data_IF_104277515411
#
_entry.id   IF_104277515411
#
_cell.length_a   1.000
_cell.length_b   1.000
_cell.length_c   1.000
_cell.angle_alpha   90.00
_cell.angle_beta   90.00
_cell.angle_gamma   90.00
#
_symmetry.space_group_name_H-M   'P 1'
#
loop_
_entity.id
_entity.type
_entity.pdbx_description
1 polymer ?
#
# COMPACT_ATOMS: atom_id res chain seq x y z
N UNK A 1 2.87 4.24 -21.11
CA UNK A 1 2.57 3.13 -19.97
C UNK A 1 1.11 3.32 -19.40
N UNK A 2 0.26 3.11 -19.49
CA UNK A 2 -1.03 2.51 -18.82
C UNK A 2 -1.54 0.75 -18.50
N UNK A 3 -1.98 1.02 -16.67
CA UNK A 3 -2.20 -0.29 -16.43
C UNK A 3 -3.59 -0.35 -16.24
N UNK A 4 -4.46 -1.87 -16.19
CA UNK A 4 -5.55 -2.26 -15.97
C UNK A 4 -5.88 -2.32 -14.82
N UNK A 5 -6.67 -2.25 -13.88
CA UNK A 5 -6.93 -3.33 -12.42
C UNK A 5 -8.41 -3.45 -12.84
N UNK A 6 -8.69 -4.84 -13.43
CA UNK A 6 -9.96 -5.31 -13.10
C UNK A 6 -10.81 -5.42 -12.07
N UNK A 7 -9.86 -5.81 -11.28
CA UNK A 7 -10.36 -6.83 -9.70
C UNK A 7 -9.36 -5.79 -8.98
N UNK A 8 -8.44 -6.32 -8.71
CA UNK A 8 -7.58 -6.37 -7.16
C UNK A 8 -5.68 -5.68 -7.89
N UNK A 9 -5.32 -4.42 -7.46
CA UNK A 9 -3.93 -4.75 -7.31
C UNK A 9 -3.71 -4.71 -6.05
N UNK A 10 -2.76 -5.58 -5.35
CA UNK A 10 -2.52 -5.38 -3.35
C UNK A 10 -0.89 -5.04 -3.22
N UNK A 11 -0.77 -4.39 -2.67
CA UNK A 11 0.82 -3.97 -2.01
C UNK A 11 1.56 -4.26 -2.87
N UNK A 12 2.55 -4.84 -3.41
CA UNK A 12 3.43 -5.27 -4.53
C UNK A 12 2.81 -4.53 -6.02
N UNK A 13 1.27 -4.96 -6.07
CA UNK A 13 0.63 -4.34 -7.01
C UNK A 13 0.61 -3.41 -7.50
N UNK A 14 0.15 -2.61 -6.05
CA UNK A 14 0.06 -0.94 -5.87
C UNK A 14 0.97 -0.75 -6.37
N UNK A 15 2.26 -0.89 -6.46
CA UNK A 15 3.43 0.02 -6.54
C UNK A 15 4.13 -0.56 -7.80
N UNK A 16 3.68 -1.62 -8.88
CA UNK A 16 3.47 -1.86 -10.25
C UNK A 16 2.38 -0.33 -10.64
N UNK A 17 1.48 -0.42 -10.09
CA UNK A 17 0.18 0.18 -10.88
C UNK A 17 0.64 2.07 -10.81
N UNK A 18 1.15 2.19 -9.66
CA UNK A 18 1.68 3.74 -9.87
C UNK A 18 2.87 4.44 -9.88
N UNK A 19 3.71 3.24 -10.82
CA UNK A 19 4.43 3.62 -11.72
C UNK A 19 4.01 3.69 -12.94
N UNK A 20 3.04 3.60 -13.30
CA UNK A 20 2.19 3.80 -14.79
C UNK A 20 1.97 5.46 -15.10
N UNK A 21 1.46 5.57 -16.34
CA UNK A 21 1.41 7.04 -16.53
C UNK A 21 -0.37 7.28 -15.81
N UNK A 22 -0.66 6.33 -15.98
CA UNK A 22 -2.04 6.27 -16.15
C UNK A 22 -2.94 5.17 -15.47
N UNK A 23 -3.82 4.68 -14.45
CA UNK A 23 -4.23 3.34 -14.34
C UNK A 23 -5.60 3.71 -13.94
N UNK A 24 -6.08 2.32 -15.22
CA UNK A 24 -7.85 2.18 -15.99
C UNK A 24 -8.46 1.15 -14.57
N UNK A 25 -9.25 1.87 -14.06
CA UNK A 25 -10.07 1.14 -13.15
C UNK A 25 -11.71 1.14 -13.39
N UNK A 26 -12.33 0.32 -12.95
CA UNK A 26 -13.81 0.11 -12.73
C UNK A 26 -14.32 -0.22 -11.62
N UNK A 27 -16.24 -0.57 -11.59
CA UNK A 27 -16.87 -0.26 -10.35
C UNK A 27 -15.90 -1.41 -9.40
N UNK A 28 -15.81 -2.43 -9.64
CA UNK A 28 -15.05 -2.86 -8.70
C UNK A 28 -13.40 -3.85 -8.55
N UNK A 29 -12.93 -2.29 -8.70
CA UNK A 29 -11.43 -2.52 -9.26
C UNK A 29 -10.96 -1.78 -8.00
N UNK A 30 -10.09 -2.07 -7.47
CA UNK A 30 -9.83 -1.58 -6.03
C UNK A 30 -8.05 -1.86 -6.01
N UNK A 31 -7.29 -0.79 -5.37
CA UNK A 31 -5.78 -1.16 -4.88
C UNK A 31 -5.60 -0.83 -3.27
N UNK A 32 -4.73 -1.51 -2.68
CA UNK A 32 -4.26 -1.60 -1.45
C UNK A 32 -3.10 -0.82 -1.23
N UNK A 33 -2.93 -0.52 0.39
CA UNK A 33 -1.92 -0.22 1.10
C UNK A 33 -0.41 -0.82 0.16
N UNK A 34 0.46 0.16 0.22
CA UNK A 34 1.60 -0.66 0.50
C UNK A 34 2.56 -0.87 1.68
N UNK A 35 1.65 -1.47 2.22
CA UNK A 35 1.73 -1.63 4.18
C UNK A 35 2.72 -2.89 3.80
N UNK A 36 4.03 -3.18 4.99
CA UNK A 36 4.57 -4.43 4.91
C UNK A 36 4.34 -5.57 5.75
N UNK A 37 4.06 -6.45 5.45
CA UNK A 37 3.43 -7.55 6.04
C UNK A 37 5.00 -8.37 6.57
N UNK A 38 5.60 -8.05 8.35
CA UNK A 38 6.40 -9.08 8.38
C UNK A 38 5.53 -10.60 8.96
N UNK A 39 6.61 -11.26 8.79
CA UNK A 39 6.13 -12.73 8.84
C UNK A 39 7.20 -13.40 9.71
N UNK A 40 7.13 -13.72 11.56
CA UNK A 40 7.72 -14.36 12.27
C UNK A 40 8.01 -15.77 11.76
N UNK A 41 8.79 -16.08 12.84
CA UNK A 41 9.26 -17.60 12.28
C UNK A 41 8.14 -18.81 13.21
N UNK A 42 6.99 -17.96 13.63
CA UNK A 42 6.05 -18.98 14.07
C UNK A 42 5.57 -18.50 13.58
N UNK A 43 4.73 -18.24 12.50
CA UNK A 43 3.98 -17.96 11.16
C UNK A 43 3.00 -16.34 11.44
N UNK A 44 3.42 -15.60 12.59
CA UNK A 44 2.84 -14.68 13.05
C UNK A 44 2.52 -13.56 11.74
N UNK A 45 1.66 -13.20 11.48
CA UNK A 45 1.59 -11.83 10.00
C UNK A 45 1.31 -10.64 11.15
N UNK A 46 2.26 -9.87 11.26
CA UNK A 46 2.51 -8.48 11.97
C UNK A 46 2.77 -7.50 10.87
N UNK A 47 1.48 -6.27 10.67
CA UNK A 47 1.57 -5.31 9.55
C UNK A 47 2.72 -4.23 10.55
N UNK A 48 4.05 -3.86 9.83
CA UNK A 48 4.71 -3.18 10.54
C UNK A 48 4.20 -1.72 10.62
N UNK A 49 3.30 -1.21 9.95
CA UNK A 49 2.65 0.32 10.08
C UNK A 49 1.56 0.15 11.49
N UNK A 50 0.88 -0.78 11.59
CA UNK A 50 0.38 -0.72 12.97
C UNK A 50 0.66 -0.91 14.10
N UNK A 51 2.10 -2.21 14.22
CA UNK A 51 3.23 -2.30 14.82
C UNK A 51 3.56 -0.54 15.80
N UNK A 52 4.47 -0.11 14.85
CA UNK A 52 4.70 1.44 14.60
C UNK A 52 3.53 2.37 14.91
N UNK A 53 2.56 2.76 14.97
CA UNK A 53 1.55 3.35 15.02
C UNK A 53 1.00 3.24 16.63
N UNK A 54 1.16 1.91 16.62
CA UNK A 54 0.40 1.77 18.33
C UNK A 54 1.16 2.00 19.22
N UNK A 55 2.80 1.87 18.97
CA UNK A 55 3.77 2.44 19.74
C UNK A 55 3.63 3.83 19.96
N UNK A 56 3.57 4.58 19.09
CA UNK A 56 3.60 5.92 18.96
C UNK A 56 2.51 6.67 19.64
N UNK A 57 1.30 6.10 19.82
CA UNK A 57 -0.14 6.17 20.43
C UNK A 57 0.27 6.19 22.07
N UNK A 58 1.08 5.11 21.99
CA UNK A 58 0.86 5.11 23.69
C UNK A 58 2.02 6.09 23.98
N UNK A 59 3.35 6.36 22.97
CA UNK A 59 3.89 7.35 23.83
C UNK A 59 3.29 8.81 23.57
N UNK A 60 2.49 9.31 22.34
CA UNK A 60 1.62 10.42 22.81
C UNK A 60 0.53 10.08 23.99
N UNK A 61 0.18 8.90 24.21
CA UNK A 61 -1.25 8.98 25.59
C UNK A 61 -0.41 9.52 27.01
N UNK A 62 0.67 8.59 26.95
CA UNK A 62 1.65 8.95 28.23
C UNK A 62 2.82 10.06 28.28
N UNK A 63 2.49 11.11 27.23
CA UNK A 63 4.07 12.14 27.25
C UNK A 63 4.28 12.87 28.31
N UNK A 64 3.14 13.34 28.67
CA UNK A 64 3.18 14.22 30.23
C UNK A 64 3.20 13.35 31.40
N UNK A 65 2.58 12.12 31.11
CA UNK A 65 2.63 10.98 32.27
C UNK A 65 3.82 10.31 33.34
N UNK A 66 4.01 10.99 34.15
CA UNK A 66 5.06 10.33 35.28
C UNK A 66 5.20 8.53 34.52
N UNK A 67 6.41 7.95 34.46
CA UNK A 67 6.25 6.36 34.61
C UNK A 67 5.48 5.54 35.73
N UNK A 68 5.66 6.52 37.08
CA UNK A 68 4.67 5.84 38.22
C UNK A 68 3.05 5.50 38.09
N UNK A 69 2.90 6.71 37.68
CA UNK A 69 1.71 6.75 37.17
C UNK A 69 0.75 6.28 36.19
N UNK A 70 1.72 5.60 35.41
CA UNK A 70 1.04 4.79 34.03
C UNK A 70 0.35 3.48 34.84
N UNK A 71 -0.85 3.15 34.14
CA UNK A 71 -1.43 1.57 34.73
C UNK A 71 -0.66 0.43 34.01
N UNK A 72 -0.37 -0.15 35.34
CA UNK A 72 0.86 -1.68 34.89
C UNK A 72 0.40 -2.53 33.45
N UNK A 73 -1.10 -2.30 33.02
CA UNK A 73 -1.07 -3.10 31.83
C UNK A 73 -0.51 -2.40 31.08
N UNK A 74 -0.44 -0.86 30.59
CA UNK A 74 0.38 0.02 29.58
C UNK A 74 1.82 -0.22 30.06
N UNK A 75 2.20 -0.36 31.06
CA UNK A 75 3.52 0.13 31.52
C UNK A 75 4.27 -1.52 30.43
N UNK A 76 3.69 -2.59 31.07
CA UNK A 76 4.48 -3.91 31.02
C UNK A 76 4.53 -4.30 29.44
N UNK A 77 2.94 -3.73 28.34
CA UNK A 77 2.95 -3.48 26.89
C UNK A 77 4.02 -2.89 26.35
N UNK A 78 4.95 -1.28 26.90
CA UNK A 78 5.73 -0.47 26.40
C UNK A 78 7.30 -1.62 26.90
N UNK A 79 7.54 -1.73 28.22
CA UNK A 79 8.39 -2.53 28.29
C UNK A 79 8.62 -3.98 27.62
N UNK A 80 7.40 -4.64 26.86
CA UNK A 80 7.74 -5.66 26.45
C UNK A 80 7.99 -5.24 24.31
N UNK A 81 8.15 -4.22 24.14
CA UNK A 81 8.40 -3.61 22.89
C UNK A 81 9.94 -4.12 22.62
N UNK A 82 10.21 -4.48 21.80
CA UNK A 82 11.60 -4.68 21.12
C UNK A 82 11.64 -4.01 20.83
N UNK A 83 12.75 -3.08 20.88
CA UNK A 83 13.55 -1.76 19.86
C UNK A 83 14.10 -1.96 18.58
N UNK A 84 14.85 -3.29 19.02
CA UNK A 84 15.26 -3.35 17.55
C UNK A 84 14.36 -3.97 16.23
N UNK A 85 13.46 -4.73 16.70
CA UNK A 85 12.59 -5.07 15.81
C UNK A 85 11.69 -3.96 15.10
N UNK A 86 11.78 -2.44 16.43
CA UNK A 86 10.84 -1.50 16.13
C UNK A 86 11.86 -0.69 15.15
N UNK A 87 13.15 -0.42 15.12
CA UNK A 87 13.77 0.05 13.99
C UNK A 87 14.25 -0.61 12.94
N UNK A 88 14.09 -2.22 12.73
CA UNK A 88 13.52 -2.41 11.56
C UNK A 88 12.75 -2.73 10.59
N UNK A 89 11.21 -2.55 11.74
CA UNK A 89 9.86 -1.94 10.83
C UNK A 89 10.41 -0.43 10.40
N UNK A 90 10.33 0.26 11.26
CA UNK A 90 10.70 1.97 10.81
C UNK A 90 11.15 2.03 9.44
N UNK A 91 12.42 1.20 9.32
CA UNK A 91 13.46 0.99 8.18
C UNK A 91 12.75 0.37 6.69
N UNK A 92 12.12 -0.72 6.94
CA UNK A 92 11.14 -1.31 6.43
C UNK A 92 10.17 -0.26 5.48
N UNK A 93 9.28 0.60 6.50
CA UNK A 93 8.49 1.55 5.93
C UNK A 93 9.46 2.96 5.21
N UNK A 94 10.05 2.76 5.92
CA UNK A 94 10.76 4.39 4.72
C UNK A 94 11.44 3.33 3.50
N UNK A 95 11.61 2.17 3.58
CA UNK A 95 12.73 2.20 2.29
C UNK A 95 11.28 1.92 1.30
N UNK A 96 10.39 1.07 1.80
CA UNK A 96 9.27 1.26 0.56
C UNK A 96 8.29 2.50 0.26
N UNK A 97 8.37 3.78 1.21
CA UNK A 97 8.26 4.91 1.00
C UNK A 97 8.89 5.65 -0.01
N UNK A 98 10.76 5.40 0.20
CA UNK A 98 11.49 5.70 -0.63
C UNK A 98 11.46 5.12 -2.15
N UNK A 99 10.96 4.44 -2.43
CA UNK A 99 10.96 3.22 -3.53
C UNK A 99 9.37 3.51 -3.96
N UNK A 100 8.57 3.95 -3.49
CA UNK A 100 7.07 4.06 -4.18
C UNK A 100 6.88 5.47 -4.48
N UNK A 101 7.45 6.37 -3.93
CA UNK A 101 8.12 8.07 -4.40
C UNK A 101 9.05 8.05 -5.43
N UNK A 102 9.76 7.45 -5.61
CA UNK A 102 10.72 6.97 -6.99
C UNK A 102 9.61 6.44 -8.09
N UNK A 103 9.22 5.98 -8.21
CA UNK A 103 7.94 5.24 -9.31
C UNK A 103 7.10 6.02 -9.29
N UNK A 104 6.39 6.81 -8.27
CA UNK A 104 5.52 8.25 -8.69
C UNK A 104 6.27 8.99 -9.32
N UNK A 105 7.55 9.36 -9.33
CA UNK A 105 8.50 10.55 -9.73
C UNK A 105 8.52 9.78 -11.11
N UNK A 106 8.89 8.72 -11.72
CA UNK A 106 9.17 8.11 -12.45
C UNK A 106 8.09 8.21 -13.78
N UNK A 107 7.17 7.80 -13.06
CA UNK A 107 5.24 7.96 -13.93
C UNK A 107 4.88 9.79 -14.44
N UNK A 108 6.39 10.58 -13.83
CA UNK A 108 5.67 12.12 -14.22
C UNK A 108 4.74 12.73 -12.77
N UNK A 109 5.10 12.28 -11.84
CA UNK A 109 4.04 13.70 -10.86
C UNK A 109 5.13 14.12 -10.33
N UNK A 110 4.65 15.64 -9.86
CA UNK A 110 5.54 15.92 -9.26
C UNK A 110 5.60 16.07 -8.37
N UNK A 111 7.00 16.48 -7.54
CA UNK A 111 7.37 16.18 -6.31
C UNK A 111 6.46 16.51 -4.90
N UNK A 112 5.67 17.37 -4.98
CA UNK A 112 4.39 18.19 -3.88
C UNK A 112 3.92 16.44 -3.86
N UNK A 113 3.23 16.45 -5.30
CA UNK A 113 1.84 15.70 -5.66
C UNK A 113 2.77 13.89 -5.16
N UNK A 114 3.34 14.05 -5.87
CA UNK A 114 4.11 12.54 -5.20
C UNK A 114 4.06 12.24 -3.51
N UNK A 115 4.89 13.07 -3.40
CA UNK A 115 4.76 13.04 -2.13
C UNK A 115 3.72 12.71 -1.13
N UNK A 116 2.85 13.78 -1.67
CA UNK A 116 1.43 13.33 -0.67
C UNK A 116 0.17 12.10 -1.17
N UNK A 117 0.48 11.53 -2.21
CA UNK A 117 0.36 10.33 -2.73
C UNK A 117 0.68 9.46 -1.96
N UNK A 118 2.45 9.33 -2.11
CA UNK A 118 2.93 8.46 -1.06
C UNK A 118 2.86 8.06 -0.11
N UNK A 119 2.71 9.52 0.95
CA UNK A 119 2.08 9.45 2.59
C UNK A 119 0.73 8.80 2.35
N UNK A 120 0.01 8.87 1.69
CA UNK A 120 -1.39 8.08 1.67
C UNK A 120 -1.56 6.83 1.79
N UNK A 121 -0.39 6.49 1.04
CA UNK A 121 -0.36 5.01 0.29
C UNK A 121 0.23 3.83 1.33
N UNK A 122 1.30 4.76 1.99
CA UNK A 122 2.17 4.17 2.85
C UNK A 122 1.96 4.37 4.46
N UNK A 123 1.30 5.49 4.88
CA UNK A 123 1.12 5.98 6.22
C UNK A 123 -0.44 6.21 6.20
N UNK A 124 -1.20 6.03 5.15
CA UNK A 124 -2.45 6.96 4.92
C UNK A 124 -3.33 5.65 5.84
N UNK A 125 -3.07 4.52 5.43
CA UNK A 125 -4.49 3.13 5.65
C UNK A 125 -4.73 2.81 7.24
N UNK A 126 -5.65 3.10 7.50
CA UNK A 126 -6.29 2.55 9.05
C UNK A 126 -6.21 1.47 8.96
N UNK A 127 -6.35 0.47 8.08
CA UNK A 127 -5.62 -0.97 8.34
C UNK A 127 -5.58 -1.40 6.84
N UNK A 128 -4.79 -3.23 7.77
CA UNK A 128 -3.82 -3.50 6.27
C UNK A 128 -4.65 -3.98 5.09
N UNK A 129 -5.89 -3.49 5.29
CA UNK A 129 -6.77 -4.15 4.58
C UNK A 129 -8.08 -3.04 3.86
N UNK A 130 -7.58 -2.06 3.74
CA UNK A 130 -8.08 -0.78 3.29
C UNK A 130 -8.47 -0.73 1.83
N UNK A 131 -9.67 -0.55 1.42
CA UNK A 131 -9.89 -0.72 0.20
C UNK A 131 -9.65 0.77 -0.64
N UNK A 132 -8.84 1.03 -1.18
CA UNK A 132 -9.16 2.44 -2.24
C UNK A 132 -9.28 1.83 -3.73
N UNK A 133 -10.53 2.34 -3.54
CA UNK A 133 -11.33 2.03 -5.23
C UNK A 133 -10.86 3.56 -6.17
N UNK A 134 -11.86 3.90 -7.46
CA UNK A 134 -12.13 4.73 -8.36
C UNK A 134 -11.83 5.87 -7.58
N UNK A 135 -12.86 6.25 -6.89
CA UNK A 135 -13.24 7.54 -6.20
C UNK A 135 -12.22 7.45 -5.18
N UNK A 136 -11.91 7.01 -4.35
CA UNK A 136 -10.88 7.09 -3.69
C UNK A 136 -9.38 7.37 -3.95
N UNK A 137 -9.21 6.48 -5.33
CA UNK A 137 -7.79 6.74 -5.57
C UNK A 137 -7.61 7.89 -6.44
N UNK A 138 -8.65 8.73 -7.21
CA UNK A 138 -8.73 9.89 -7.58
C UNK A 138 -8.32 11.11 -6.58
N UNK A 139 -9.09 10.81 -5.18
CA UNK A 139 -9.15 11.75 -4.37
C UNK A 139 -7.64 11.76 -3.65
N UNK A 140 -7.09 10.94 -3.57
CA UNK A 140 -5.88 10.60 -2.84
C UNK A 140 -4.81 11.24 -4.05
N UNK A 141 -4.87 12.07 -5.15
CA UNK A 141 -4.31 12.38 -6.41
C UNK A 141 -3.65 11.36 -7.61
N UNK A 142 -3.88 9.77 -7.35
CA UNK A 142 -3.86 9.04 -8.66
C UNK A 142 -4.28 9.36 -10.10
N UNK A 143 -3.54 9.54 -11.46
CA UNK A 143 -4.23 9.55 -12.32
C UNK A 143 -4.97 8.40 -12.80
N UNK A 144 -6.36 8.37 -12.48
CA UNK A 144 -7.13 7.12 -12.73
C UNK A 144 -8.03 7.33 -13.70
N UNK A 145 -8.22 6.54 -14.49
CA UNK A 145 -9.26 6.92 -15.50
C UNK A 145 -10.52 5.85 -15.55
N UNK A 146 -12.07 5.93 -15.69
CA UNK A 146 -12.63 5.43 -15.77
C UNK A 146 -12.85 4.08 -16.94
N UNK A 147 -13.21 3.05 -16.87
CA UNK A 147 -12.69 1.92 -18.01
C UNK A 147 -13.67 2.41 -18.95
N UNK A 148 -14.88 3.03 -19.15
CA UNK A 148 -15.72 3.16 -20.40
C UNK A 148 -14.79 3.76 -21.43
N UNK A 149 -13.67 4.47 -20.60
CA UNK A 149 -12.62 5.38 -21.74
C UNK A 149 -12.02 4.28 -22.99
N UNK A 150 -12.12 2.90 -22.46
CA UNK A 150 -11.19 2.21 -22.98
C UNK A 150 -11.56 1.03 -23.10
N UNK A 151 -13.28 0.82 -23.41
CA UNK A 151 -14.05 -0.27 -23.32
C UNK A 151 -13.09 -1.91 -23.85
N UNK A 152 -12.62 -1.81 -25.53
CA UNK A 152 -11.97 -2.73 -25.93
C UNK A 152 -10.84 -3.11 -24.87
N UNK A 153 -9.66 -2.34 -24.47
CA UNK A 153 -8.81 -2.81 -23.87
C UNK A 153 -9.32 -3.22 -22.48
N UNK A 154 -10.16 -2.70 -21.82
CA UNK A 154 -10.87 -3.30 -20.95
C UNK A 154 -11.72 -4.79 -20.78
N UNK A 155 -12.25 -5.27 -21.79
CA UNK A 155 -13.30 -6.54 -22.08
C UNK A 155 -11.80 -7.56 -22.77
N UNK A 156 -10.20 -7.05 -23.39
CA UNK A 156 -9.57 -8.17 -22.90
C UNK A 156 -9.25 -8.23 -21.95
N UNK A 157 -8.40 -6.97 -20.64
CA UNK A 157 -8.05 -7.38 -19.47
C UNK A 157 -8.75 -8.17 -18.71
N UNK A 158 -10.33 -7.81 -18.71
CA UNK A 158 -11.19 -8.23 -18.30
C UNK A 158 -10.94 -10.21 -18.70
N UNK A 159 -11.20 -10.52 -19.30
CA UNK A 159 -11.41 -11.82 -20.38
C UNK A 159 -9.68 -12.42 -19.93
N UNK A 160 -8.99 -12.10 -19.77
CA UNK A 160 -7.27 -12.06 -19.41
C UNK A 160 -7.27 -12.50 -17.67
N UNK A 161 -7.78 -11.73 -17.03
CA UNK A 161 -7.97 -11.93 -15.23
C UNK A 161 -8.91 -12.97 -15.59
N UNK A 162 -10.42 -13.45 -16.29
CA UNK A 162 -10.90 -14.82 -16.15
C UNK A 162 -10.46 -16.14 -16.61
N UNK A 163 -9.49 -15.86 -16.97
CA UNK A 163 -8.73 -17.21 -16.84
C UNK A 163 -7.62 -17.34 -15.92
N UNK A 164 -7.28 -16.46 -15.53
CA UNK A 164 -6.40 -16.88 -14.21
C UNK A 164 -6.37 -16.47 -13.24
N UNK A 165 -7.68 -16.23 -12.94
CA UNK A 165 -8.15 -15.62 -11.44
C UNK A 165 -8.14 -17.15 -10.45
N UNK A 166 -8.67 -18.49 -11.11
CA UNK A 166 -8.37 -19.53 -10.27
C UNK A 166 -6.92 -20.09 -10.39
N UNK A 167 -6.09 -19.73 -11.14
CA UNK A 167 -4.73 -20.35 -11.15
C UNK A 167 -4.04 -19.99 -9.90
N UNK A 168 -3.12 -20.72 -9.26
CA UNK A 168 -2.51 -19.94 -7.86
C UNK A 168 -1.39 -20.25 -8.79
N UNK A 169 -0.54 -19.53 -9.08
CA UNK A 169 0.40 -19.53 -9.41
C UNK A 169 1.82 -18.63 -8.57
N UNK A 170 3.05 -19.63 -8.45
CA UNK A 170 3.49 -18.16 -7.82
C UNK A 170 4.62 -17.48 -9.38
N UNK A 171 4.03 -17.75 -9.82
CA UNK A 171 4.27 -16.98 -11.17
C UNK A 171 3.42 -15.22 -11.60
N UNK A 172 3.89 -14.00 -11.31
CA UNK A 172 3.64 -13.22 -12.02
C UNK A 172 3.48 -12.75 -13.10
N UNK A 173 2.19 -13.19 -14.10
CA UNK A 173 2.31 -12.67 -15.49
C UNK A 173 1.97 -11.37 -16.00
N UNK A 174 3.43 -10.67 -16.18
CA UNK A 174 3.31 -9.51 -16.76
C UNK A 174 3.79 -9.55 -18.13
N UNK A 175 2.45 -8.82 -18.76
CA UNK A 175 2.33 -8.80 -20.62
C UNK A 175 2.22 -7.53 -20.58
N UNK A 176 3.32 -7.16 -21.59
CA UNK A 176 3.27 -5.84 -21.94
C UNK A 176 3.00 -5.55 -23.73
N UNK A 177 3.11 -4.25 -23.95
CA UNK A 177 3.01 -4.17 -25.50
C UNK A 177 3.69 -2.35 -25.56
N UNK A 178 4.77 -2.82 -26.15
CA UNK A 178 5.54 -1.48 -26.63
C UNK A 178 4.77 -0.86 -28.08
N UNK A 179 3.78 0.23 -28.44
CA UNK A 179 3.36 0.46 -29.35
C UNK A 179 4.62 0.98 -30.69
N UNK A 180 5.17 0.60 -32.00
CA UNK A 180 5.44 1.04 -32.43
C UNK A 180 5.48 2.85 -33.10
#
# INVERSE_FOLDING_TARGET
MRVYIPHVAASGATLIAIAADEIVMGEISRISSIDVIYTTETGERISTLAYLRGFMKLGEMFKTTRKEDIPYPYLSLIESVNLAIFEEFAGYLGQVKEYALELLKSAGYEDKEAENINDRLVYGPLTHYEVINFEKAKSIGLRVKFYEEFKESWSIMRRWLGKYILEESGIHHIKYFIPR
#
